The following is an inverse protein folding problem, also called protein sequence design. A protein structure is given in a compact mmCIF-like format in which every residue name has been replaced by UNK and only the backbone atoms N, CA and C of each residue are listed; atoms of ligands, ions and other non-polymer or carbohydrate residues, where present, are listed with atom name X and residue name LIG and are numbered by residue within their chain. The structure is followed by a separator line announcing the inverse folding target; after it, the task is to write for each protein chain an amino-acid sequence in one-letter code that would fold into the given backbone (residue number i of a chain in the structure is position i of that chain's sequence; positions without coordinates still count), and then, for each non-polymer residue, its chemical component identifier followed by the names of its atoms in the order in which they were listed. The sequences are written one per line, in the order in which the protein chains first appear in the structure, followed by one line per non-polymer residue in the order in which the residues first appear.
data_IF_461288102580
#
_entry.id   IF_461288102580
#
_cell.length_a   1.000
_cell.length_b   1.000
_cell.length_c   1.000
_cell.angle_alpha   90.00
_cell.angle_beta   90.00
_cell.angle_gamma   90.00
#
_symmetry.space_group_name_H-M   'P 1'
#
loop_
_entity.id
_entity.type
_entity.pdbx_description
1 polymer ?
#
# COMPACT_ATOMS: atom_id res chain seq x y z
N UNK A 1 -75.52 -40.50 -14.61
CA UNK A 1 -76.27 -39.03 -14.19
C UNK A 1 -75.10 -38.32 -13.66
N UNK A 2 -74.60 -36.93 -13.64
CA UNK A 2 -74.60 -36.29 -12.69
C UNK A 2 -72.94 -36.09 -12.64
N UNK A 3 -71.73 -35.43 -13.02
CA UNK A 3 -70.90 -34.57 -12.97
C UNK A 3 -71.08 -33.22 -12.01
N UNK A 4 -70.12 -33.62 -10.58
CA UNK A 4 -69.93 -31.93 -10.67
C UNK A 4 -68.64 -32.02 -9.32
N UNK A 5 -67.50 -31.40 -9.57
CA UNK A 5 -66.96 -30.26 -9.20
C UNK A 5 -65.26 -29.82 -8.97
N UNK A 6 -64.85 -28.93 -9.75
CA UNK A 6 -63.70 -29.15 -10.30
C UNK A 6 -62.85 -28.30 -8.97
N UNK A 7 -61.43 -28.03 -9.54
CA UNK A 7 -60.26 -28.04 -8.03
C UNK A 7 -60.28 -26.61 -7.29
N UNK A 8 -59.27 -26.73 -6.17
CA UNK A 8 -59.18 -25.61 -5.25
C UNK A 8 -57.41 -25.56 -5.50
N UNK A 9 -57.13 -25.26 -6.69
CA UNK A 9 -55.88 -24.17 -6.49
C UNK A 9 -55.16 -23.43 -5.48
N UNK A 10 -54.64 -23.71 -4.34
CA UNK A 10 -54.51 -22.68 -3.47
C UNK A 10 -52.92 -22.44 -3.44
N UNK A 11 -52.83 -21.10 -4.22
CA UNK A 11 -51.85 -20.72 -4.65
C UNK A 11 -50.87 -19.77 -3.15
N UNK A 12 -49.95 -19.57 -3.44
CA UNK A 12 -48.59 -18.78 -3.01
C UNK A 12 -48.62 -19.26 -1.42
N UNK A 13 -46.72 -18.44 -0.95
CA UNK A 13 -45.93 -18.04 -1.21
C UNK A 13 -44.65 -18.64 -0.94
N UNK A 14 -43.69 -18.29 -1.57
CA UNK A 14 -42.19 -18.57 -1.76
C UNK A 14 -41.96 -17.79 -0.15
N UNK A 15 -40.47 -18.79 0.30
CA UNK A 15 -39.20 -18.47 0.73
C UNK A 15 -38.02 -19.18 0.57
N UNK A 16 -37.79 -19.24 -0.41
CA UNK A 16 -36.28 -19.31 -1.11
C UNK A 16 -35.50 -18.48 -0.66
N UNK A 17 -34.57 -18.56 1.23
CA UNK A 17 -33.94 -17.77 1.50
C UNK A 17 -32.19 -18.50 0.85
N UNK A 18 -32.04 -17.75 -0.19
CA UNK A 18 -30.28 -18.19 -0.42
C UNK A 18 -29.55 -17.67 0.78
N UNK A 19 -28.67 -18.65 0.89
CA UNK A 19 -27.77 -19.05 2.22
C UNK A 19 -26.31 -17.87 1.42
N UNK A 20 -26.54 -16.34 1.94
CA UNK A 20 -25.42 -15.70 1.23
C UNK A 20 -24.29 -16.13 2.30
N UNK A 21 -23.11 -17.27 1.74
CA UNK A 21 -22.11 -17.57 2.76
C UNK A 21 -20.83 -16.35 1.22
N UNK A 22 -20.96 -15.07 1.49
CA UNK A 22 -19.77 -14.30 0.96
C UNK A 22 -18.48 -14.72 1.82
N UNK A 23 -17.72 -15.86 1.18
CA UNK A 23 -16.96 -16.31 1.24
C UNK A 23 -15.62 -15.36 0.33
N UNK A 24 -15.33 -14.19 0.65
CA UNK A 24 -14.42 -12.98 0.26
C UNK A 24 -13.04 -13.92 0.68
N UNK A 25 -12.90 -14.99 0.17
CA UNK A 25 -11.25 -15.79 0.34
C UNK A 25 -10.60 -14.80 -0.31
N UNK A 26 -10.19 -13.13 -0.29
CA UNK A 26 -9.18 -12.70 -0.96
C UNK A 26 -8.22 -13.02 0.36
N UNK A 27 -6.98 -14.00 -0.04
CA UNK A 27 -5.54 -14.51 0.30
C UNK A 27 -5.22 -13.30 0.18
N UNK A 28 -5.00 -12.54 1.15
CA UNK A 28 -3.89 -11.12 1.22
C UNK A 28 -2.99 -12.17 0.72
N UNK A 29 -2.26 -11.85 -0.53
CA UNK A 29 -1.12 -11.97 -0.96
C UNK A 29 -0.27 -11.09 0.02
N UNK A 30 0.28 -11.41 0.92
CA UNK A 30 0.93 -10.70 2.32
C UNK A 30 1.93 -9.57 1.58
N UNK A 31 1.04 -8.49 1.03
CA UNK A 31 2.11 -7.52 0.75
C UNK A 31 2.93 -6.96 2.20
N UNK A 32 3.54 -6.73 2.47
CA UNK A 32 4.95 -6.27 3.68
C UNK A 32 4.11 -5.43 4.19
N UNK A 33 4.20 -5.31 5.39
CA UNK A 33 3.80 -3.97 6.08
C UNK A 33 3.88 -2.67 5.84
N UNK A 34 3.53 -1.31 5.97
CA UNK A 34 4.03 -0.16 5.06
C UNK A 34 5.19 0.48 6.33
N UNK A 35 6.38 0.30 6.29
CA UNK A 35 7.51 0.51 7.01
C UNK A 35 7.41 2.01 7.78
N UNK A 36 7.62 2.45 8.78
CA UNK A 36 7.22 3.82 9.60
C UNK A 36 8.81 4.80 9.02
N UNK A 37 8.78 5.79 9.18
CA UNK A 37 9.24 7.01 8.82
C UNK A 37 10.75 6.61 9.42
N UNK A 38 10.84 6.07 10.34
CA UNK A 38 12.33 5.60 11.19
C UNK A 38 13.31 4.83 10.32
N UNK A 39 12.52 3.63 10.06
CA UNK A 39 12.79 2.44 9.90
C UNK A 39 13.15 2.81 8.16
N UNK A 40 12.59 3.51 7.16
CA UNK A 40 12.82 3.96 6.01
C UNK A 40 14.25 5.22 5.62
N UNK A 41 14.17 5.98 7.27
CA UNK A 41 15.18 6.99 6.93
C UNK A 41 16.35 5.80 7.55
N UNK A 42 16.15 5.11 8.19
CA UNK A 42 17.52 4.51 8.34
C UNK A 42 18.22 3.33 7.33
N UNK A 43 17.36 2.98 6.89
CA UNK A 43 17.66 2.26 5.43
C UNK A 43 18.29 3.41 4.02
N UNK A 44 17.65 4.05 3.92
CA UNK A 44 18.02 5.47 3.40
C UNK A 44 18.98 5.76 3.72
N UNK A 45 19.59 6.61 4.75
CA UNK A 45 20.86 6.37 5.37
C UNK A 45 21.72 5.40 4.91
N UNK A 46 21.75 4.11 4.54
CA UNK A 46 22.55 3.07 4.66
C UNK A 46 22.96 3.61 3.04
N UNK A 47 21.80 3.29 2.28
CA UNK A 47 22.06 3.68 1.49
C UNK A 47 22.67 4.50 0.56
N UNK A 48 22.60 6.15 1.09
CA UNK A 48 23.12 7.36 0.77
C UNK A 48 24.59 7.13 1.07
N UNK A 49 25.21 6.21 2.45
CA UNK A 49 26.70 5.77 2.88
C UNK A 49 27.45 4.65 1.65
N UNK A 50 26.35 4.09 1.83
CA UNK A 50 26.72 3.19 0.63
C UNK A 50 27.12 3.79 -1.04
N UNK A 51 26.46 4.80 -1.25
CA UNK A 51 27.09 5.48 -2.35
C UNK A 51 27.87 7.16 -2.16
N UNK A 52 27.87 6.55 -0.61
CA UNK A 52 29.09 7.82 -0.58
C UNK A 52 28.86 9.08 -0.61
N UNK A 53 26.89 9.65 -0.40
CA UNK A 53 26.62 10.63 -0.30
C UNK A 53 25.85 11.55 0.48
N UNK A 54 26.32 11.38 2.10
CA UNK A 54 26.41 11.77 3.24
C UNK A 54 26.40 13.02 3.61
N UNK A 55 27.20 13.50 2.45
CA UNK A 55 27.35 15.22 2.96
C UNK A 55 26.29 15.88 1.78
N UNK A 56 25.54 15.06 0.89
CA UNK A 56 24.66 15.52 0.35
C UNK A 56 23.23 15.74 1.30
N UNK A 57 23.31 14.59 1.82
CA UNK A 57 21.85 14.00 2.27
C UNK A 57 22.15 13.86 3.94
N UNK A 58 22.29 14.87 4.92
CA UNK A 58 22.61 14.80 6.21
C UNK A 58 21.67 14.80 7.10
N UNK A 59 21.35 13.62 8.33
CA UNK A 59 20.54 12.58 9.11
C UNK A 59 19.51 13.49 8.95
N UNK A 60 19.12 14.73 9.15
CA UNK A 60 18.13 15.42 9.69
C UNK A 60 17.30 15.75 8.61
N UNK A 61 17.69 16.12 7.44
CA UNK A 61 17.56 15.81 6.12
C UNK A 61 16.84 14.95 5.19
N UNK A 62 17.33 13.26 6.18
CA UNK A 62 16.91 11.96 5.68
C UNK A 62 15.80 11.91 6.75
N UNK A 63 15.32 11.83 7.56
CA UNK A 63 14.42 12.02 8.85
C UNK A 63 13.62 12.63 7.85
N UNK A 64 13.10 13.79 7.70
CA UNK A 64 12.15 14.58 7.04
C UNK A 64 11.69 14.25 5.64
N UNK A 65 12.72 13.62 4.71
CA UNK A 65 12.43 12.68 3.30
C UNK A 65 11.50 11.73 3.32
N UNK A 66 12.23 10.75 4.63
CA UNK A 66 11.68 9.55 5.05
C UNK A 66 10.26 9.94 5.28
N UNK A 67 9.56 10.60 5.99
CA UNK A 67 8.54 11.11 6.39
C UNK A 67 7.65 11.36 5.09
N UNK A 68 8.33 12.13 4.14
CA UNK A 68 7.42 12.48 2.97
C UNK A 68 7.55 11.12 2.17
N UNK A 69 8.32 10.16 2.07
CA UNK A 69 8.35 8.80 1.43
C UNK A 69 7.03 8.37 2.05
N UNK A 70 7.25 7.73 3.28
CA UNK A 70 5.94 7.50 3.98
C UNK A 70 4.23 7.49 3.60
N UNK A 71 4.34 8.92 3.44
CA UNK A 71 3.39 9.70 3.24
C UNK A 71 3.03 9.97 1.98
N UNK A 72 3.52 9.20 1.16
CA UNK A 72 3.23 9.33 -1.03
C UNK A 72 2.79 7.76 -1.20
N UNK A 73 2.60 8.07 -2.42
CA UNK A 73 2.38 6.81 -3.11
C UNK A 73 2.96 5.63 -3.31
N UNK A 74 4.25 5.92 -3.22
CA UNK A 74 5.44 4.70 -3.08
C UNK A 74 4.73 3.48 -2.42
N UNK A 75 4.72 2.07 -3.20
CA UNK A 75 4.79 1.14 -2.66
C UNK A 75 5.33 0.76 -1.73
N UNK A 76 4.34 0.15 -0.87
CA UNK A 76 5.15 -0.82 0.95
C UNK A 76 5.62 -1.83 0.59
N UNK A 77 6.47 -2.60 -0.38
CA UNK A 77 7.06 -3.14 -1.03
C UNK A 77 8.53 -2.62 -1.48
N UNK A 78 8.74 -1.15 -2.06
CA UNK A 78 9.87 -0.46 -2.14
C UNK A 78 10.17 0.19 -1.22
N UNK A 79 8.94 0.82 -0.10
CA UNK A 79 9.18 1.55 0.94
C UNK A 79 10.26 0.43 1.88
N UNK A 80 9.54 -0.96 1.84
CA UNK A 80 10.57 -1.91 2.71
C UNK A 80 11.86 -2.22 2.11
N UNK A 81 11.93 -2.05 1.11
CA UNK A 81 13.18 -2.18 0.34
C UNK A 81 14.16 -1.17 0.33
N UNK A 82 13.70 -0.12 0.58
CA UNK A 82 14.51 1.07 1.10
C UNK A 82 14.61 1.21 2.64
N UNK A 83 14.00 0.57 3.54
CA UNK A 83 14.19 0.26 4.76
C UNK A 83 15.00 -0.75 5.59
N UNK A 84 14.96 -1.79 4.11
CA UNK A 84 16.52 -3.11 4.47
C UNK A 84 17.64 -2.44 4.17
N UNK A 85 17.92 -1.34 3.46
CA UNK A 85 18.85 -0.50 2.69
C UNK A 85 19.09 -1.25 1.55
N UNK A 86 18.09 -1.13 0.55
CA UNK A 86 18.16 -1.87 -0.63
C UNK A 86 17.80 -0.95 -1.45
N UNK A 87 18.91 -0.17 -2.53
CA UNK A 87 18.17 0.63 -3.67
C UNK A 87 17.74 -0.51 -4.49
N UNK A 88 16.46 -0.80 -4.71
CA UNK A 88 15.77 -1.27 -5.16
C UNK A 88 14.27 -0.54 -5.42
N UNK A 89 13.87 -0.80 -6.47
CA UNK A 89 12.29 -0.07 -6.76
C UNK A 89 11.97 -1.42 -7.83
N UNK A 90 10.57 -2.07 -7.61
CA UNK A 90 9.67 -3.20 -7.67
C UNK A 90 9.52 -2.43 -9.65
N UNK A 91 10.19 -1.52 -9.99
CA UNK A 91 9.98 -1.05 -12.05
C UNK A 91 10.64 0.30 -11.76
N UNK A 92 11.15 0.92 -13.20
CA UNK A 92 11.32 2.11 -13.37
C UNK A 92 10.51 3.49 -13.46
N UNK A 93 9.43 2.15 -13.17
CA UNK A 93 7.82 3.73 -12.62
C UNK A 93 7.78 4.35 -11.32
N UNK A 94 7.97 3.38 -10.70
CA UNK A 94 8.71 3.24 -9.13
C UNK A 94 9.46 4.15 -8.42
N UNK A 95 11.03 3.79 -9.47
CA UNK A 95 11.79 4.50 -8.92
C UNK A 95 11.75 5.86 -9.53
N UNK A 96 11.08 6.04 -10.83
CA UNK A 96 10.75 7.80 -11.15
C UNK A 96 9.85 8.05 -9.71
N UNK A 97 8.87 7.41 -9.55
CA UNK A 97 8.10 8.04 -8.81
C UNK A 97 8.90 8.56 -6.81
N UNK A 98 9.51 7.61 -6.62
CA UNK A 98 11.04 7.76 -5.77
C UNK A 98 11.61 9.07 -6.01
N UNK A 99 12.13 9.28 -7.22
CA UNK A 99 12.97 10.57 -7.55
C UNK A 99 12.23 12.00 -7.53
N UNK A 100 10.70 11.53 -7.55
CA UNK A 100 9.70 12.55 -7.64
C UNK A 100 9.71 12.98 -6.68
N UNK A 101 9.17 12.03 -5.61
CA UNK A 101 8.63 12.68 -3.83
C UNK A 101 10.03 13.23 -3.52
N UNK A 102 10.93 12.49 -3.43
CA UNK A 102 12.33 13.11 -2.90
C UNK A 102 12.63 14.28 -3.19
N UNK A 103 12.59 14.37 -4.83
CA UNK A 103 12.44 15.82 -5.44
C UNK A 103 11.48 17.01 -4.76
N UNK A 104 10.01 16.59 -4.88
CA UNK A 104 9.52 17.60 -4.49
C UNK A 104 9.43 17.91 -2.83
N UNK A 105 9.98 16.86 -2.19
CA UNK A 105 9.71 17.32 -0.66
C UNK A 105 10.95 18.04 -0.10
N UNK A 106 12.42 17.57 -0.68
CA UNK A 106 13.85 18.22 -0.57
C UNK A 106 13.67 19.72 -0.05
N UNK A 107 13.02 20.65 -0.92
CA UNK A 107 13.49 22.03 -0.50
C UNK A 107 12.43 21.94 0.56
N UNK A 108 11.28 21.17 1.30
CA UNK A 108 10.89 21.61 2.46
C UNK A 108 11.71 20.92 3.71
N UNK A 109 12.38 19.80 3.16
CA UNK A 109 13.64 19.09 4.00
C UNK A 109 14.98 19.82 4.54
N UNK A 110 15.40 21.16 3.52
CA UNK A 110 16.61 21.54 4.01
C UNK A 110 16.91 21.82 5.59
N UNK A 111 18.16 21.17 5.82
CA UNK A 111 18.47 21.73 7.01
C UNK A 111 17.75 23.19 7.48
N UNK A 112 17.31 23.43 8.41
CA UNK A 112 17.24 25.03 9.14
C UNK A 112 18.45 25.55 9.41
N UNK A 113 18.96 26.21 8.72
CA UNK A 113 20.12 27.33 8.99
C UNK A 113 20.09 27.99 10.22
#
# INVERSE_FOLDING_TARGET
MNTDRSPRIATRLLAVLPIAAVAFSLAACSAPERPSAKEVAAGYHKIVEEAGQTEMYPGDMIECLAEAMVKSEISDQDLANIADGKDLQTSKESQALLVKVVKDAAPGCQPQQ
#
